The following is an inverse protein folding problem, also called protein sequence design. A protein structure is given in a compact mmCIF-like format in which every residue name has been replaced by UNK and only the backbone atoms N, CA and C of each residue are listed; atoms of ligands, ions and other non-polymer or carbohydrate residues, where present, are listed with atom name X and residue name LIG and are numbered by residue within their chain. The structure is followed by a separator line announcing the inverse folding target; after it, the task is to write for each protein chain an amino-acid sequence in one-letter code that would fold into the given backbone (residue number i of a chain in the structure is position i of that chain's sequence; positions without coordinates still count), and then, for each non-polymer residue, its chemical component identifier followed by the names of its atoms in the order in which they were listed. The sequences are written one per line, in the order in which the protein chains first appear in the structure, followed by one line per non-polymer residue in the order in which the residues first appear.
data_IF_416641086193
#
_entry.id   IF_416641086193
#
_cell.length_a   1.000
_cell.length_b   1.000
_cell.length_c   1.000
_cell.angle_alpha   90.00
_cell.angle_beta   90.00
_cell.angle_gamma   90.00
#
_symmetry.space_group_name_H-M   'P 1'
#
loop_
_entity.id
_entity.type
_entity.pdbx_description
1 polymer ?
#
# COMPACT_ATOMS: atom_id res chain seq x y z
N UNK A 1 -17.53 12.92 6.21
CA UNK A 1 -16.35 13.60 6.84
C UNK A 1 -15.24 13.28 5.91
N UNK A 2 -14.92 14.26 5.10
CA UNK A 2 -13.52 13.99 4.22
C UNK A 2 -12.70 13.21 4.93
N UNK A 3 -12.14 12.40 4.45
CA UNK A 3 -11.16 11.94 4.57
C UNK A 3 -9.63 13.08 4.25
N UNK A 4 -8.94 13.28 5.36
CA UNK A 4 -7.80 14.12 4.99
C UNK A 4 -7.33 14.43 4.10
N UNK A 5 -6.76 14.88 3.12
CA UNK A 5 -6.01 14.70 1.69
C UNK A 5 -4.40 14.36 2.19
N UNK A 6 -3.98 13.88 1.77
CA UNK A 6 -2.73 13.60 2.26
C UNK A 6 -1.79 15.06 2.03
N UNK A 7 -1.72 15.52 2.57
CA UNK A 7 -0.29 16.76 2.52
C UNK A 7 -1.39 18.23 2.49
N UNK A 8 -2.67 18.16 3.50
CA UNK A 8 -3.78 19.10 3.50
C UNK A 8 -4.09 20.24 1.61
N UNK A 9 -3.69 19.92 0.58
CA UNK A 9 -4.03 20.22 -0.57
C UNK A 9 -5.37 19.35 -0.98
N UNK A 10 -5.39 19.73 -2.59
CA UNK A 10 -7.13 19.72 -2.73
C UNK A 10 -6.46 18.05 -3.71
N UNK A 11 -7.17 17.27 -3.60
CA UNK A 11 -7.17 15.88 -3.99
C UNK A 11 -6.93 15.57 -5.43
N UNK A 12 -5.79 15.36 -5.88
CA UNK A 12 -5.47 15.07 -7.35
C UNK A 12 -4.87 15.86 -7.87
N UNK A 13 -4.42 17.02 -7.74
CA UNK A 13 -4.05 18.34 -7.93
C UNK A 13 -2.43 18.12 -8.27
N UNK A 14 -2.14 17.95 -8.85
CA UNK A 14 -0.33 18.16 -8.83
C UNK A 14 -0.25 19.81 -8.28
N UNK A 15 0.96 19.90 -7.56
CA UNK A 15 1.44 21.27 -6.90
C UNK A 15 2.33 21.98 -8.96
N UNK A 16 2.16 23.06 -8.86
CA UNK A 16 3.14 23.79 -9.46
C UNK A 16 3.96 23.81 -9.42
N UNK A 17 5.06 23.38 -10.29
CA UNK A 17 6.46 23.06 -11.18
C UNK A 17 7.22 24.94 -10.50
N UNK A 18 8.39 24.90 -8.93
CA UNK A 18 8.71 26.24 -9.03
C UNK A 18 10.57 26.00 -9.63
N UNK A 19 11.59 26.72 -9.23
CA UNK A 19 12.65 26.76 -9.94
C UNK A 19 13.56 25.92 -9.35
N UNK A 20 13.39 25.15 -8.03
CA UNK A 20 13.87 24.03 -7.98
C UNK A 20 13.46 23.10 -7.30
N UNK A 21 11.83 22.76 -8.24
CA UNK A 21 10.75 21.67 -8.01
C UNK A 21 10.62 21.20 -9.13
N UNK A 22 11.07 20.74 -10.13
CA UNK A 22 11.43 20.05 -11.48
C UNK A 22 9.66 18.84 -11.48
N UNK A 23 8.74 18.92 -12.21
CA UNK A 23 8.13 17.78 -12.15
C UNK A 23 8.04 17.21 -13.79
N UNK A 24 9.51 16.34 -13.42
CA UNK A 24 9.67 15.61 -14.48
C UNK A 24 8.94 14.23 -14.52
N UNK A 25 9.37 13.66 -15.92
CA UNK A 25 8.36 12.35 -15.88
C UNK A 25 8.48 11.27 -14.61
N UNK A 26 9.37 11.52 -14.39
CA UNK A 26 9.61 10.35 -13.26
C UNK A 26 8.94 10.86 -12.01
N UNK A 27 8.65 11.99 -11.72
CA UNK A 27 7.64 12.32 -10.60
C UNK A 27 6.08 11.84 -11.35
N UNK A 28 5.96 11.78 -12.38
CA UNK A 28 4.59 11.39 -13.26
C UNK A 28 4.50 10.17 -12.77
N UNK A 29 5.82 9.32 -13.00
CA UNK A 29 5.55 7.58 -12.78
C UNK A 29 5.58 7.38 -11.52
N UNK A 30 5.95 7.89 -10.65
CA UNK A 30 5.81 7.38 -9.19
C UNK A 30 5.09 7.95 -8.68
N UNK A 31 4.05 9.01 -8.91
CA UNK A 31 2.47 9.40 -8.79
C UNK A 31 1.97 8.32 -9.14
N UNK A 32 1.92 7.72 -10.20
CA UNK A 32 1.09 6.82 -11.57
C UNK A 32 1.33 5.17 -10.42
N UNK A 33 2.50 5.06 -9.41
CA UNK A 33 3.00 3.70 -9.04
C UNK A 33 2.14 3.70 -7.66
N UNK A 34 2.28 5.05 -6.66
CA UNK A 34 1.45 5.32 -5.87
C UNK A 34 -0.19 4.60 -5.99
N UNK A 35 -0.89 5.89 -7.02
CA UNK A 35 -2.02 5.49 -6.90
C UNK A 35 -2.85 4.20 -7.58
N UNK A 36 -1.91 3.34 -8.07
CA UNK A 36 -2.11 1.90 -8.92
C UNK A 36 -1.68 0.70 -8.50
N UNK A 37 -0.57 0.57 -7.79
CA UNK A 37 0.57 -0.31 -7.15
C UNK A 37 0.37 -0.18 -5.94
N UNK A 38 0.34 0.56 -4.78
CA UNK A 38 0.79 0.94 -3.53
C UNK A 38 -0.37 1.66 -2.91
N UNK A 39 -1.74 1.75 -3.51
CA UNK A 39 -3.12 2.07 -3.16
C UNK A 39 -3.80 0.73 -3.09
N UNK A 40 -3.78 -0.58 -2.23
CA UNK A 40 -4.71 -1.82 -2.29
C UNK A 40 -5.55 -1.60 -0.80
N UNK A 41 -6.45 -2.65 -0.67
CA UNK A 41 -6.97 -2.17 0.69
C UNK A 41 -6.23 -3.21 1.93
N UNK A 42 -5.23 -3.81 1.51
CA UNK A 42 -4.16 -3.88 2.52
C UNK A 42 -3.37 -3.01 2.81
N UNK A 43 -2.97 -2.41 2.13
CA UNK A 43 -2.42 -0.95 2.63
C UNK A 43 -2.61 -0.11 3.78
N UNK A 44 -4.07 -0.32 4.12
CA UNK A 44 -4.72 0.20 5.02
C UNK A 44 -4.50 -0.62 6.52
N UNK A 45 -4.68 0.43 7.36
CA UNK A 45 -3.64 0.55 9.29
C UNK A 45 -4.77 -1.16 9.74
N UNK A 46 -5.94 -0.74 9.38
CA UNK A 46 -7.34 -1.57 9.86
C UNK A 46 -8.07 -1.89 8.51
N UNK A 47 -8.53 -2.84 8.76
CA UNK A 47 -9.14 -3.59 7.56
C UNK A 47 -10.36 -4.12 8.48
N UNK A 48 -12.00 -3.59 8.34
CA UNK A 48 -12.84 -4.38 9.20
C UNK A 48 -12.84 -4.25 10.68
N UNK A 49 -11.74 -2.90 11.16
CA UNK A 49 -11.68 -2.47 12.39
C UNK A 49 -10.26 -3.48 13.08
N UNK A 50 -9.86 -4.22 12.22
CA UNK A 50 -9.03 -4.59 12.97
C UNK A 50 -7.53 -4.47 12.44
N UNK A 51 -6.29 -4.38 13.31
CA UNK A 51 -5.33 -3.49 13.09
C UNK A 51 -4.55 -4.49 12.50
N UNK A 52 -3.52 -3.51 11.36
CA UNK A 52 -2.46 -5.09 10.51
C UNK A 52 -1.70 -5.22 11.45
N UNK A 53 -1.02 -6.69 11.81
CA UNK A 53 0.12 -7.00 12.32
C UNK A 53 1.14 -7.09 11.75
N UNK A 54 1.11 -7.41 9.86
CA UNK A 54 2.48 -7.24 9.13
C UNK A 54 2.84 -5.85 8.98
N UNK A 55 3.89 -5.83 8.92
CA UNK A 55 4.67 -4.49 8.02
C UNK A 55 3.58 -3.94 6.75
N UNK A 56 3.57 -2.32 6.37
CA UNK A 56 3.06 -2.17 5.15
C UNK A 56 3.48 -2.77 3.96
N UNK A 57 4.97 -2.66 4.01
CA UNK A 57 5.09 -3.09 2.32
C UNK A 57 5.20 -4.55 2.16
N UNK A 58 4.53 -5.28 3.21
CA UNK A 58 4.73 -6.98 3.12
C UNK A 58 3.36 -6.87 2.57
N UNK A 59 2.39 -6.20 3.55
CA UNK A 59 0.50 -6.57 2.89
C UNK A 59 0.48 -6.30 1.46
N UNK A 60 1.69 -4.80 1.30
CA UNK A 60 0.98 -4.55 -0.10
C UNK A 60 1.62 -4.98 -1.12
N UNK A 61 2.80 -5.73 -1.13
CA UNK A 61 3.23 -6.66 -2.08
C UNK A 61 2.34 -8.33 -1.40
N UNK A 62 1.74 -8.32 -0.83
CA UNK A 62 0.95 -10.07 -0.63
C UNK A 62 2.04 -10.92 -0.13
N UNK A 63 3.43 -10.31 0.42
CA UNK A 63 4.37 -11.47 1.05
C UNK A 63 4.03 -11.77 2.79
N UNK A 64 2.74 -11.85 2.59
CA UNK A 64 1.98 -12.19 4.10
C UNK A 64 0.88 -12.15 4.74
N UNK A 65 0.56 -12.94 5.31
CA UNK A 65 -1.34 -12.71 5.40
C UNK A 65 -1.61 -11.65 6.47
N UNK A 66 -2.45 -10.39 6.22
CA UNK A 66 -2.61 -9.35 7.14
C UNK A 66 -2.51 -9.45 8.08
N UNK A 67 -3.20 -10.61 8.96
CA UNK A 67 -3.44 -10.90 10.44
C UNK A 67 -2.06 -11.83 11.27
N UNK A 68 -1.53 -11.98 9.97
CA UNK A 68 -0.02 -13.48 10.58
C UNK A 68 -0.99 -14.49 10.64
N UNK A 69 -2.01 -15.09 10.26
CA UNK A 69 -2.54 -15.78 11.01
C UNK A 69 -2.29 -17.53 10.55
N UNK A 70 -2.16 -18.72 10.91
CA UNK A 70 -1.20 -20.22 10.51
C UNK A 70 -2.05 -20.71 10.19
N UNK A 71 -1.55 -21.38 9.01
CA UNK A 71 -2.47 -22.44 8.27
C UNK A 71 -3.43 -21.76 7.89
N UNK A 72 -3.87 -20.45 7.41
CA UNK A 72 -5.76 -19.91 7.61
C UNK A 72 -5.62 -20.22 6.08
N UNK A 73 -6.37 -20.20 5.21
CA UNK A 73 -6.87 -20.48 4.09
C UNK A 73 -8.04 -20.05 4.29
N UNK A 74 -8.85 -19.56 3.64
CA UNK A 74 -10.34 -18.49 3.07
C UNK A 74 -10.47 -18.67 2.01
N UNK A 75 -11.02 -18.81 0.65
CA UNK A 75 -11.39 -18.92 -0.71
C UNK A 75 -9.64 -18.42 -1.17
N UNK A 76 -8.73 -19.45 -1.78
CA UNK A 76 -7.69 -19.31 -2.56
C UNK A 76 -7.71 -19.07 -3.80
N UNK A 77 -6.66 -18.39 -4.21
CA UNK A 77 -6.36 -18.09 -5.83
C UNK A 77 -6.49 -19.71 -6.45
N UNK A 78 -7.35 -19.98 -7.13
CA UNK A 78 -8.03 -20.86 -8.40
C UNK A 78 -6.60 -21.05 -9.68
N UNK A 79 -6.13 -21.49 -9.56
CA UNK A 79 -5.16 -21.10 -11.05
C UNK A 79 -6.39 -21.65 -12.31
N UNK A 80 -7.40 -22.46 -12.16
CA UNK A 80 -8.36 -22.78 -13.05
C UNK A 80 -9.91 -22.43 -12.79
N UNK A 81 -10.51 -21.77 -13.63
CA UNK A 81 -11.68 -21.27 -13.88
C UNK A 81 -12.94 -22.03 -13.89
N UNK A 82 -13.81 -22.39 -12.97
CA UNK A 82 -15.04 -23.65 -12.93
C UNK A 82 -16.07 -23.16 -14.05
N UNK A 83 -15.88 -21.73 -14.36
CA UNK A 83 -16.85 -21.51 -15.56
C UNK A 83 -16.19 -21.88 -16.76
N UNK A 84 -15.28 -22.38 -17.54
CA UNK A 84 -15.16 -22.90 -18.08
C UNK A 84 -16.14 -24.11 -18.65
N UNK A 85 -16.47 -24.47 -19.37
CA UNK A 85 -17.54 -25.49 -19.92
C UNK A 85 -16.47 -26.68 -19.53
N UNK A 86 -16.97 -28.11 -18.65
CA UNK A 86 -16.86 -29.27 -19.29
C UNK A 86 -15.22 -29.13 -18.18
N UNK A 87 -15.13 -28.06 -17.44
CA UNK A 87 -13.92 -28.17 -16.24
C UNK A 87 -14.36 -28.47 -14.96
N UNK A 88 -15.67 -28.09 -14.51
CA UNK A 88 -16.37 -27.90 -13.44
C UNK A 88 -15.99 -29.36 -12.63
N UNK A 89 -16.17 -30.49 -13.00
CA UNK A 89 -16.15 -31.57 -12.46
C UNK A 89 -14.51 -32.04 -12.64
N UNK A 90 -13.91 -31.23 -13.04
CA UNK A 90 -12.72 -31.93 -13.01
C UNK A 90 -11.31 -30.56 -12.22
N UNK A 91 -11.74 -30.02 -11.47
CA UNK A 91 -11.12 -28.71 -10.55
C UNK A 91 -11.92 -29.52 -9.36
N UNK A 92 -10.42 -29.85 -8.70
CA UNK A 92 -10.73 -30.26 -7.06
C UNK A 92 -11.74 -29.38 -6.12
N UNK A 93 -12.22 -30.08 -5.01
CA UNK A 93 -12.31 -28.52 -4.42
C UNK A 93 -11.47 -27.74 -3.15
N UNK A 94 -11.86 -26.91 -2.95
CA UNK A 94 -10.98 -25.32 -2.42
C UNK A 94 -11.18 -25.88 -1.09
N UNK A 95 -10.24 -26.26 0.17
CA UNK A 95 -10.63 -25.89 1.31
C UNK A 95 -10.69 -24.75 1.85
N UNK A 96 -11.53 -24.35 2.65
CA UNK A 96 -12.29 -23.09 3.05
C UNK A 96 -12.18 -23.41 4.33
N UNK A 97 -11.40 -22.87 5.11
CA UNK A 97 -11.54 -22.22 6.46
C UNK A 97 -11.42 -20.37 6.88
N UNK A 98 -12.58 -20.21 6.50
CA UNK A 98 -12.90 -19.12 6.88
C UNK A 98 -13.05 -18.51 8.51
N UNK A 99 -12.67 -17.23 8.59
CA UNK A 99 -12.90 -16.65 9.84
C UNK A 99 -13.88 -15.58 9.78
N UNK A 100 -14.56 -15.08 10.62
CA UNK A 100 -15.34 -13.82 10.93
C UNK A 100 -15.00 -12.84 10.71
N UNK A 101 -13.89 -12.43 10.44
CA UNK A 101 -13.32 -11.25 10.04
C UNK A 101 -13.12 -10.73 9.04
N UNK A 102 -13.65 -11.43 7.83
CA UNK A 102 -13.79 -10.57 6.47
C UNK A 102 -12.51 -10.26 5.63
N UNK A 103 -11.03 -10.57 6.08
CA UNK A 103 -10.21 -10.18 5.96
C UNK A 103 -9.71 -11.58 5.25
N UNK A 104 -9.11 -11.78 3.62
CA UNK A 104 -9.11 -12.53 2.65
C UNK A 104 -7.44 -12.82 3.21
N UNK A 105 -7.65 -14.45 2.76
CA UNK A 105 -6.28 -14.59 3.50
C UNK A 105 -4.74 -14.86 1.67
N UNK A 106 -3.79 -14.19 2.79
CA UNK A 106 -2.93 -14.08 1.80
C UNK A 106 -2.26 -15.54 1.24
N UNK A 107 -2.27 -15.13 -0.31
CA UNK A 107 -2.04 -16.15 -1.71
C UNK A 107 -0.55 -16.43 -1.61
N UNK A 108 0.41 -15.43 -1.03
CA UNK A 108 1.71 -15.30 -1.69
C UNK A 108 2.95 -16.38 -0.72
N UNK A 109 4.27 -16.26 -1.40
CA UNK A 109 4.75 -17.12 -0.38
C UNK A 109 5.55 -15.91 0.45
N UNK A 110 4.75 -16.73 1.85
CA UNK A 110 4.42 -15.73 3.39
C UNK A 110 6.43 -15.63 3.42
N UNK A 111 7.87 -16.45 3.23
CA UNK A 111 9.15 -17.04 3.40
C UNK A 111 9.87 -15.98 2.60
N UNK A 112 9.30 -15.65 1.31
CA UNK A 112 9.82 -14.40 -0.16
C UNK A 112 10.49 -13.15 1.34
N UNK A 113 11.83 -13.08 0.38
CA UNK A 113 12.67 -12.24 1.12
C UNK A 113 12.97 -11.53 -0.40
N UNK A 114 12.36 -9.72 -0.64
CA UNK A 114 12.68 -9.21 -1.21
C UNK A 114 14.22 -8.44 -1.55
N UNK A 115 14.48 -8.26 -2.30
CA UNK A 115 15.36 -7.21 -2.60
C UNK A 115 15.86 -6.02 -1.34
N UNK A 116 16.75 -5.81 -0.98
CA UNK A 116 17.05 -4.06 -0.24
C UNK A 116 16.58 -3.25 -1.52
N UNK A 117 16.71 -3.04 -2.43
CA UNK A 117 16.36 -2.19 -3.70
C UNK A 117 14.93 -1.53 -3.80
N UNK A 118 14.28 -2.65 -3.23
CA UNK A 118 12.68 -3.11 -3.33
C UNK A 118 12.01 -2.36 -2.53
N UNK A 119 12.54 -2.31 -1.13
CA UNK A 119 12.38 -1.86 0.40
C UNK A 119 12.98 -0.24 0.25
N UNK A 120 13.76 -0.17 -0.15
CA UNK A 120 14.59 1.35 -0.21
C UNK A 120 13.58 2.03 -1.14
N UNK A 121 13.13 1.12 -2.48
CA UNK A 121 12.33 2.19 -3.30
C UNK A 121 10.94 2.52 -2.88
N UNK A 122 10.53 1.55 -2.11
CA UNK A 122 9.39 1.66 -1.45
C UNK A 122 9.29 2.77 0.09
N UNK A 123 10.34 2.45 0.63
CA UNK A 123 10.01 3.94 1.65
C UNK A 123 10.72 4.94 0.83
N UNK A 124 11.25 5.30 0.48
CA UNK A 124 11.29 6.78 -0.71
C UNK A 124 10.29 7.13 -1.15
N UNK A 125 9.19 6.04 -2.05
CA UNK A 125 7.81 6.39 -2.50
C UNK A 125 6.65 6.38 -1.46
N UNK A 126 7.39 6.17 -0.29
CA UNK A 126 6.18 6.35 1.02
C UNK A 126 6.55 7.83 1.60
N UNK A 127 7.96 8.40 1.30
CA UNK A 127 8.05 9.75 1.49
C UNK A 127 7.24 10.69 1.01
N UNK A 128 7.32 10.45 -0.53
CA UNK A 128 6.52 11.20 -1.31
C UNK A 128 5.41 11.19 -1.25
N UNK A 129 4.50 10.15 -0.88
CA UNK A 129 2.84 9.88 -0.55
C UNK A 129 2.70 10.83 0.38
N UNK A 130 3.17 10.82 1.42
CA UNK A 130 3.01 12.34 2.48
C UNK A 130 2.63 13.24 2.05
N UNK A 131 3.59 13.82 1.19
CA UNK A 131 3.43 15.38 0.51
C UNK A 131 2.44 15.34 -0.90
N UNK A 132 1.56 13.98 -1.43
CA UNK A 132 1.26 13.56 -2.61
C UNK A 132 -0.21 14.75 -2.67
N UNK A 133 -0.53 15.35 -2.02
CA UNK A 133 -1.61 16.82 -2.33
C UNK A 133 -0.85 17.97 -1.78
N UNK A 134 0.21 18.00 -1.10
CA UNK A 134 0.72 18.91 -0.64
C UNK A 134 0.71 19.86 -1.64
N UNK A 135 0.35 21.17 -1.70
CA UNK A 135 0.37 22.00 -2.71
C UNK A 135 1.52 23.20 -2.55
N UNK A 136 2.30 23.02 -1.32
CA UNK A 136 3.64 23.92 -1.38
C UNK A 136 4.82 22.30 -1.87
N UNK A 137 4.30 21.38 -1.82
CA UNK A 137 5.54 20.28 -2.45
C UNK A 137 6.89 20.27 -0.89
N UNK A 138 6.54 20.39 0.02
CA UNK A 138 8.06 20.50 1.31
C UNK A 138 8.31 22.08 1.47
N UNK A 139 8.00 22.92 0.93
CA UNK A 139 8.43 24.34 0.93
C UNK A 139 8.74 25.19 2.30
N UNK A 140 9.25 26.17 2.78
CA UNK A 140 9.81 26.37 4.19
C UNK A 140 8.88 27.60 4.59
N UNK A 141 7.58 27.65 3.70
CA UNK A 141 6.22 28.74 4.13
C UNK A 141 5.67 28.14 5.20
N UNK A 142 5.63 26.68 5.79
CA UNK A 142 5.06 26.36 6.20
C UNK A 142 5.83 25.76 8.17
N UNK A 143 6.97 25.84 8.30
CA UNK A 143 7.94 25.46 9.06
C UNK A 143 8.78 23.80 8.46
N UNK A 144 8.72 23.26 7.43
CA UNK A 144 8.92 22.03 7.03
C UNK A 144 10.36 21.83 7.53
N UNK A 145 11.05 22.58 7.17
CA UNK A 145 12.31 22.24 8.10
C UNK A 145 12.65 21.99 9.28
N UNK A 146 11.67 23.04 10.10
CA UNK A 146 11.66 22.87 11.47
C UNK A 146 10.85 21.55 11.91
N UNK A 147 9.63 20.97 11.88
CA UNK A 147 8.66 20.01 11.89
C UNK A 147 9.53 18.80 11.45
N UNK A 148 9.84 18.80 10.09
CA UNK A 148 10.81 17.57 10.07
C UNK A 148 12.48 16.99 11.14
N UNK A 149 12.59 18.21 11.67
CA UNK A 149 13.82 18.00 12.68
C UNK A 149 13.60 18.27 14.02
N UNK A 150 12.34 18.49 14.37
CA UNK A 150 11.57 18.59 15.88
C UNK A 150 11.33 17.47 15.70
N UNK A 151 11.02 16.20 15.00
CA UNK A 151 10.19 15.02 14.83
C UNK A 151 11.85 14.34 15.24
N UNK A 152 12.78 14.87 14.83
CA UNK A 152 14.00 13.85 14.97
C UNK A 152 15.08 14.07 16.56
N UNK A 153 14.47 15.24 16.97
CA UNK A 153 14.98 15.85 18.60
C UNK A 153 13.97 15.58 19.57
N UNK A 154 12.56 15.09 19.54
CA UNK A 154 11.43 15.08 19.99
C UNK A 154 11.91 13.34 20.60
N UNK A 155 12.74 13.04 20.50
CA UNK A 155 12.95 11.53 21.43
C UNK A 155 13.74 11.62 22.60
#
# INVERSE_FOLDING_TARGET
MSNPALGDGIQGISPIQTINNYKDSEQSMIRRKLRTSWNNVNSQESINEIPRIITPYRAVNNLGDYLSRQAYVCGGSNQVNASKPGWKSRIGSIISQCDETGIAAGAGNQRFVSDSSDYITYKKQLAVQKGYNDSKNGGDQSNGSFVSLMSVRRR
#
